data_IF_010210740741
#
_entry.id   IF_010210740741
#
_cell.length_a   1.000
_cell.length_b   1.000
_cell.length_c   1.000
_cell.angle_alpha   90.00
_cell.angle_beta   90.00
_cell.angle_gamma   90.00
#
_symmetry.space_group_name_H-M   'P 1'
#
loop_
_entity.id
_entity.type
_entity.pdbx_description
1 polymer ?
#
# COMPACT_ATOMS: atom_id res chain seq x y z
N UNK A 1 -6.78 -1.53 20.66
CA UNK A 1 -7.58 -1.93 19.64
C UNK A 1 -7.37 -3.55 19.27
N UNK A 2 -8.52 -4.63 19.27
CA UNK A 2 -8.63 -5.93 18.93
C UNK A 2 -7.38 -6.52 18.13
N UNK A 3 -6.73 -7.84 18.27
CA UNK A 3 -5.74 -8.39 17.24
C UNK A 3 -6.52 -8.71 16.14
N UNK A 4 -8.13 -9.02 16.16
CA UNK A 4 -8.60 -9.00 14.91
C UNK A 4 -9.00 -7.74 13.87
N UNK A 5 -8.85 -6.27 14.47
CA UNK A 5 -8.96 -5.44 13.75
C UNK A 5 -7.34 -5.09 13.10
N UNK A 6 -6.40 -5.61 13.92
CA UNK A 6 -5.42 -5.45 13.22
C UNK A 6 -4.87 -6.32 11.68
N UNK A 7 -5.56 -7.23 12.14
CA UNK A 7 -5.53 -8.42 11.04
C UNK A 7 -6.05 -7.97 9.54
N UNK A 8 -7.59 -7.55 9.85
CA UNK A 8 -8.48 -6.99 9.18
C UNK A 8 -7.65 -5.35 8.32
N UNK A 9 -7.06 -4.57 9.06
CA UNK A 9 -6.62 -3.78 8.36
C UNK A 9 -5.16 -3.66 7.88
N UNK A 10 -4.29 -5.24 7.88
CA UNK A 10 -3.35 -5.49 7.25
C UNK A 10 -3.51 -5.78 5.74
N UNK A 11 -4.89 -6.46 5.59
CA UNK A 11 -5.52 -6.78 4.92
C UNK A 11 -5.81 -5.88 4.09
N UNK A 12 -6.59 -4.94 4.51
CA UNK A 12 -6.70 -3.83 3.65
C UNK A 12 -5.67 -3.15 2.89
N UNK A 13 -4.41 -3.00 3.47
CA UNK A 13 -3.19 -2.50 3.10
C UNK A 13 -2.56 -3.53 2.00
N UNK A 14 -2.84 -4.90 2.43
CA UNK A 14 -2.35 -5.91 1.36
C UNK A 14 -2.57 -5.79 -0.10
N UNK A 15 -4.12 -5.42 0.22
CA UNK A 15 -5.07 -4.77 -0.85
C UNK A 15 -4.64 -3.94 -1.90
N UNK A 16 -4.62 -3.11 -0.90
CA UNK A 16 -3.97 -1.51 -2.00
C UNK A 16 -2.56 -1.70 -2.64
N UNK A 17 -1.52 -2.49 -2.04
CA UNK A 17 -0.52 -2.86 -2.53
C UNK A 17 -0.34 -3.73 -3.50
N UNK A 18 -1.13 -4.82 -3.79
CA UNK A 18 -1.53 -5.29 -4.52
C UNK A 18 -2.09 -4.60 -5.99
N UNK A 19 -3.31 -3.51 -5.53
CA UNK A 19 -3.59 -2.82 -6.47
C UNK A 19 -2.60 -1.75 -7.44
N UNK A 20 -1.96 -1.08 -6.71
CA UNK A 20 -0.40 -0.47 -7.02
C UNK A 20 0.16 -1.89 -7.77
N UNK A 21 0.61 -2.60 -7.51
CA UNK A 21 1.30 -3.60 -8.60
C UNK A 21 0.90 -3.82 -9.70
N UNK A 22 -0.55 -4.14 -9.31
CA UNK A 22 -1.51 -4.27 -10.81
C UNK A 22 -1.18 -2.87 -11.88
N UNK A 23 -1.52 -1.80 -10.89
CA UNK A 23 -1.60 -0.43 -12.22
C UNK A 23 -0.14 -0.54 -12.95
N UNK A 24 0.98 -0.28 -11.73
CA UNK A 24 2.36 -0.23 -12.42
C UNK A 24 3.13 -1.43 -13.75
N UNK A 25 2.46 -2.28 -13.29
CA UNK A 25 2.45 -3.76 -14.27
C UNK A 25 1.51 -3.39 -15.79
N UNK A 26 0.41 -2.74 -15.59
CA UNK A 26 -0.45 -2.23 -16.94
C UNK A 26 0.06 -1.42 -17.31
N UNK A 27 1.11 0.02 -16.44
CA UNK A 27 1.57 0.92 -17.06
C UNK A 27 2.69 0.95 -17.61
N UNK A 28 3.47 -0.52 -16.95
CA UNK A 28 4.87 -1.11 -17.96
C UNK A 28 4.66 -1.54 -19.41
N UNK A 29 3.56 -2.38 -18.79
CA UNK A 29 3.32 -3.16 -20.61
C UNK A 29 2.29 -1.86 -21.37
N UNK A 30 1.75 -1.05 -21.22
CA UNK A 30 0.95 0.34 -22.52
C UNK A 30 2.57 1.36 -22.75
N UNK A 31 3.26 1.23 -21.71
CA UNK A 31 4.87 2.12 -22.55
C UNK A 31 5.80 0.95 -23.54
N UNK A 32 6.03 -0.46 -22.72
CA UNK A 32 6.50 -1.42 -23.87
C UNK A 32 5.77 -1.54 -25.07
N UNK A 33 4.35 -1.09 -25.49
CA UNK A 33 4.27 -1.32 -26.47
C UNK A 33 3.90 0.22 -27.35
N UNK A 34 3.97 1.07 -26.96
CA UNK A 34 4.28 2.49 -27.34
C UNK A 34 2.70 3.22 -27.22
N UNK A 35 1.90 2.26 -26.72
CA UNK A 35 0.42 2.19 -26.43
C UNK A 35 0.08 3.71 -25.88
N UNK A 36 0.91 4.21 -25.01
CA UNK A 36 0.52 5.25 -23.98
C UNK A 36 1.79 6.50 -24.63
N UNK A 37 1.32 7.77 -23.75
CA UNK A 37 2.02 9.41 -24.27
C UNK A 37 2.94 9.29 -22.68
N UNK A 38 3.64 10.23 -22.90
CA UNK A 38 5.03 10.17 -21.50
C UNK A 38 4.13 10.92 -20.53
N UNK A 39 3.11 12.14 -21.01
CA UNK A 39 2.22 12.93 -20.05
C UNK A 39 1.69 11.37 -19.35
N UNK A 40 0.43 10.78 -19.84
CA UNK A 40 -0.24 9.76 -19.29
C UNK A 40 0.54 8.79 -18.35
N UNK A 41 1.92 8.61 -19.28
CA UNK A 41 2.63 7.81 -17.74
C UNK A 41 3.13 8.58 -16.50
N UNK A 42 3.20 9.98 -16.57
CA UNK A 42 3.82 10.51 -15.75
C UNK A 42 2.35 10.76 -14.46
N UNK A 43 1.16 11.25 -15.57
CA UNK A 43 -0.06 11.00 -14.76
C UNK A 43 -0.26 10.12 -13.41
N UNK A 44 -0.40 8.28 -14.36
CA UNK A 44 -0.44 7.40 -13.96
C UNK A 44 0.80 7.29 -12.39
N UNK A 45 2.39 7.33 -12.94
CA UNK A 45 3.21 7.37 -12.07
C UNK A 45 3.07 8.21 -10.91
N UNK A 46 2.37 9.11 -11.35
CA UNK A 46 2.13 10.32 -10.02
C UNK A 46 1.11 9.56 -9.02
N UNK A 47 0.12 8.91 -9.41
CA UNK A 47 -0.99 8.47 -8.85
C UNK A 47 -0.51 7.02 -8.06
N UNK A 48 0.58 6.55 -8.48
CA UNK A 48 1.26 4.95 -7.75
C UNK A 48 2.08 5.76 -6.59
N UNK A 49 2.67 6.74 -7.07
CA UNK A 49 3.36 7.35 -6.21
C UNK A 49 2.65 7.93 -4.75
N UNK A 50 1.85 8.40 -4.82
CA UNK A 50 0.62 8.93 -3.87
C UNK A 50 -0.18 7.66 -3.27
N UNK A 51 -0.50 6.47 -3.85
CA UNK A 51 -0.89 5.08 -3.31
C UNK A 51 0.41 4.79 -2.15
N UNK A 52 1.20 4.17 -2.85
CA UNK A 52 2.65 3.92 -2.06
C UNK A 52 2.72 4.65 -0.78
N UNK A 53 3.00 5.76 -0.91
CA UNK A 53 3.27 7.06 0.37
C UNK A 53 2.08 6.82 1.37
N UNK A 54 0.86 6.53 1.18
CA UNK A 54 0.00 6.06 1.75
C UNK A 54 -0.37 4.86 2.09
N UNK A 55 -0.07 3.95 1.50
CA UNK A 55 0.26 2.40 2.19
C UNK A 55 1.37 2.59 3.19
N UNK A 56 2.48 3.04 3.05
CA UNK A 56 3.64 3.32 4.12
C UNK A 56 3.13 3.69 4.99
N UNK A 57 2.30 5.12 5.29
CA UNK A 57 1.68 5.54 6.44
C UNK A 57 0.75 3.95 7.29
N UNK A 58 -0.11 3.87 6.27
CA UNK A 58 -1.37 2.82 7.06
C UNK A 58 -0.35 1.99 7.74
N UNK A 59 0.89 0.84 6.94
CA UNK A 59 1.99 0.20 7.82
C UNK A 59 2.56 0.66 8.91
N UNK A 60 2.97 1.75 8.91
CA UNK A 60 3.88 2.82 10.00
C UNK A 60 3.01 2.57 11.27
N UNK A 61 1.12 2.66 11.10
CA UNK A 61 0.92 2.69 12.17
C UNK A 61 0.11 1.79 12.38
N UNK A 62 -0.16 0.09 11.70
CA UNK A 62 -0.25 -0.86 11.96
C UNK A 62 1.05 -1.37 12.91
N UNK A 63 2.18 -1.20 12.57
CA UNK A 63 3.75 -1.50 13.15
C UNK A 63 3.18 -0.53 14.77
N UNK A 64 3.13 0.48 14.45
CA UNK A 64 2.51 1.20 15.77
C UNK A 64 1.75 0.70 16.86
N UNK A 65 0.90 -0.17 16.34
CA UNK A 65 -0.45 -0.25 16.83
C UNK A 65 -0.42 -1.93 17.61
N UNK A 66 0.65 -2.51 16.78
CA UNK A 66 1.29 -4.04 16.78
C UNK A 66 1.68 -3.66 17.97
N UNK A 67 3.29 -3.08 18.25
CA UNK A 67 4.02 -2.82 19.56
C UNK A 67 2.83 -2.62 20.53
N UNK A 68 2.51 -1.39 20.37
CA UNK A 68 1.28 -1.05 21.95
C UNK A 68 0.79 -2.41 22.14
N UNK A 69 0.19 -3.08 21.04
CA UNK A 69 -0.29 -4.47 21.70
C UNK A 69 0.13 -5.09 22.44
N UNK A 70 1.50 -5.33 21.57
CA UNK A 70 2.46 -6.68 22.55
C UNK A 70 2.93 -5.90 24.09
N UNK A 71 3.11 -4.79 23.76
CA UNK A 71 3.90 -4.14 25.37
C UNK A 71 2.35 -4.60 26.53
N UNK A 72 1.24 -4.25 25.90
CA UNK A 72 0.29 -5.14 26.56
C UNK A 72 0.14 -6.15 26.99
N UNK A 73 0.74 -6.69 26.17
CA UNK A 73 0.67 -8.21 26.35
C UNK A 73 2.12 -8.92 27.94
N UNK A 74 2.92 -8.24 27.27
CA UNK A 74 4.02 -8.48 28.11
C UNK A 74 3.96 -7.94 29.94
N UNK A 75 3.17 -7.44 30.02
CA UNK A 75 2.96 -6.69 31.08
C UNK A 75 1.57 -7.35 32.16
N UNK A 76 0.93 -8.38 31.71
CA UNK A 76 -0.13 -8.93 31.91
C UNK A 76 0.68 -10.31 33.03
#
# INVERSE_FOLDING_TARGET
MKILDLENKLEDVENDLLIIYETANALHILLSEGSVTAEQADTVLWGITNSVSDSLKRVKYLVEETMKTRRILESI
#
